data_IF_545755105836
#
_entry.id   IF_545755105836
#
_cell.length_a   1.000
_cell.length_b   1.000
_cell.length_c   1.000
_cell.angle_alpha   90.00
_cell.angle_beta   90.00
_cell.angle_gamma   90.00
#
_symmetry.space_group_name_H-M   'P 1'
#
loop_
_entity.id
_entity.type
_entity.pdbx_description
1 polymer ?
#
# COMPACT_ATOMS: atom_id res chain seq x y z
N UNK A 1 13.58 -2.84 4.44
CA UNK A 1 14.54 -4.08 4.97
C UNK A 1 15.73 -3.73 4.73
N UNK A 2 16.16 -4.71 5.48
CA UNK A 2 18.34 -4.57 5.96
C UNK A 2 18.52 -6.25 5.60
N UNK A 3 20.31 -6.14 5.41
CA UNK A 3 21.26 -6.87 5.21
C UNK A 3 21.15 -7.16 7.20
N UNK A 4 20.84 -8.01 7.64
CA UNK A 4 20.92 -8.05 9.30
C UNK A 4 22.23 -9.23 9.75
N UNK A 5 23.15 -8.88 10.42
CA UNK A 5 24.53 -9.45 11.32
C UNK A 5 23.85 -10.56 11.80
N UNK A 6 24.68 -11.47 12.65
CA UNK A 6 24.56 -12.95 12.97
C UNK A 6 23.55 -12.03 15.25
N UNK A 7 24.00 -10.72 15.08
CA UNK A 7 23.59 -9.70 16.09
C UNK A 7 22.37 -9.39 15.86
N UNK A 8 21.60 -9.46 14.49
CA UNK A 8 20.20 -8.81 14.30
C UNK A 8 20.52 -7.24 14.40
N UNK A 9 22.04 -6.86 13.55
CA UNK A 9 22.54 -5.14 13.34
C UNK A 9 22.10 -5.47 11.99
N UNK A 10 21.37 -4.08 11.31
CA UNK A 10 21.42 -3.79 9.88
C UNK A 10 23.08 -3.29 9.73
N UNK A 11 23.69 -4.04 8.64
CA UNK A 11 24.51 -4.00 7.93
C UNK A 11 24.29 -2.84 6.65
N UNK A 12 24.61 -1.73 7.02
CA UNK A 12 24.12 -0.38 6.35
C UNK A 12 25.10 -0.13 5.33
N UNK A 13 26.49 -1.10 5.36
CA UNK A 13 27.08 -0.82 3.90
C UNK A 13 26.75 -1.31 3.13
N UNK A 14 25.76 -2.13 3.15
CA UNK A 14 24.94 -3.22 1.97
C UNK A 14 23.83 -2.47 1.75
N UNK A 15 23.20 -1.28 2.13
CA UNK A 15 22.21 -0.50 1.46
C UNK A 15 20.80 -1.59 2.64
N UNK A 16 19.66 -0.53 2.24
CA UNK A 16 18.36 -0.73 3.07
C UNK A 16 17.63 -0.51 2.02
N UNK A 17 16.22 -1.00 1.68
CA UNK A 17 14.99 -1.34 1.08
C UNK A 17 13.75 -0.55 1.77
N UNK A 18 13.35 0.80 1.66
CA UNK A 18 11.81 0.99 2.08
C UNK A 18 10.85 -0.37 1.55
N UNK A 19 10.11 -0.92 1.80
CA UNK A 19 9.38 -1.81 1.99
C UNK A 19 8.05 -1.72 1.84
N UNK A 20 7.56 -1.80 0.11
CA UNK A 20 6.17 -1.38 0.20
C UNK A 20 5.49 -2.45 -1.07
N UNK A 21 4.09 -2.32 -1.67
CA UNK A 21 3.52 -3.10 -2.70
C UNK A 21 4.45 -2.98 -4.07
N UNK A 22 5.19 -1.96 -4.37
CA UNK A 22 6.24 -1.46 -5.69
C UNK A 22 7.61 -3.11 -5.67
N UNK A 23 7.78 -2.89 -4.15
CA UNK A 23 9.13 -3.23 -3.86
C UNK A 23 9.38 -4.85 -4.49
N UNK A 24 10.29 -5.12 -5.27
CA UNK A 24 10.94 -6.09 -5.72
C UNK A 24 10.67 -7.40 -4.35
N UNK A 25 10.36 -8.70 -4.86
CA UNK A 25 9.69 -9.94 -3.97
C UNK A 25 10.68 -9.74 -2.90
N UNK A 26 12.72 -9.97 -3.63
CA UNK A 26 13.79 -10.02 -3.08
C UNK A 26 14.46 -9.61 -2.40
N UNK A 27 14.18 -7.68 -2.72
CA UNK A 27 14.39 -6.89 -1.41
C UNK A 27 13.74 -6.92 -0.32
N UNK A 28 12.47 -7.99 -0.42
CA UNK A 28 11.75 -7.70 1.17
C UNK A 28 12.08 -8.39 2.21
N UNK A 29 11.86 -7.47 3.58
CA UNK A 29 11.46 -8.43 5.01
C UNK A 29 13.15 -8.79 5.36
N UNK A 30 14.03 -8.17 5.25
CA UNK A 30 15.48 -8.26 5.50
C UNK A 30 15.60 -7.93 6.76
N UNK A 31 15.76 -9.06 7.97
CA UNK A 31 16.15 -8.42 9.60
C UNK A 31 14.25 -9.10 10.03
N UNK A 32 14.07 -9.49 9.45
CA UNK A 32 12.33 -9.67 9.95
C UNK A 32 12.60 -11.41 9.47
N UNK A 33 11.81 -12.39 10.64
CA UNK A 33 11.18 -13.66 10.38
C UNK A 33 10.11 -13.31 9.68
N UNK A 34 9.61 -14.21 8.60
CA UNK A 34 8.36 -14.30 7.92
C UNK A 34 8.09 -16.16 7.55
N UNK A 35 6.96 -16.06 7.69
CA UNK A 35 6.38 -17.26 7.70
C UNK A 35 5.11 -17.56 6.11
N UNK A 36 5.06 -18.20 6.12
CA UNK A 36 4.32 -18.79 5.17
C UNK A 36 4.95 -18.91 3.04
N UNK A 37 4.12 -19.35 2.29
CA UNK A 37 4.90 -19.95 1.17
C UNK A 37 4.37 -19.18 0.38
N UNK A 38 5.67 -19.14 -1.46
CA UNK A 38 5.84 -17.86 -2.24
C UNK A 38 6.07 -18.40 -2.99
N UNK A 39 6.16 -20.23 -3.16
CA UNK A 39 6.84 -20.66 -4.13
C UNK A 39 8.11 -20.63 -4.30
N UNK A 40 8.24 -20.21 -5.62
CA UNK A 40 9.81 -19.90 -6.35
C UNK A 40 10.20 -18.46 -6.15
N UNK A 41 9.20 -17.77 -5.70
CA UNK A 41 10.17 -16.59 -5.41
C UNK A 41 10.47 -16.09 -4.27
N UNK A 42 11.69 -15.46 -3.93
CA UNK A 42 12.70 -15.47 -2.88
C UNK A 42 12.52 -14.21 -2.12
N UNK A 43 12.86 -13.35 -0.85
CA UNK A 43 13.23 -12.59 -0.46
C UNK A 43 14.34 -12.84 0.80
N UNK A 44 14.36 -11.53 1.74
CA UNK A 44 15.49 -11.98 2.30
C UNK A 44 14.93 -11.86 3.89
N UNK A 45 13.70 -12.24 4.40
CA UNK A 45 13.59 -12.41 5.17
C UNK A 45 14.02 -13.66 6.03
N UNK A 46 14.24 -14.36 7.31
CA UNK A 46 14.58 -15.76 7.44
C UNK A 46 16.23 -16.11 7.93
N UNK A 47 16.70 -15.33 6.83
CA UNK A 47 18.10 -14.91 6.75
C UNK A 47 18.80 -13.61 6.96
N UNK A 48 20.04 -14.47 7.50
CA UNK A 48 21.31 -13.27 8.00
C UNK A 48 22.28 -13.51 7.34
N UNK A 49 23.43 -12.13 7.07
CA UNK A 49 24.29 -11.91 6.34
C UNK A 49 25.46 -12.42 7.22
N UNK A 50 26.26 -13.50 7.27
CA UNK A 50 27.10 -14.24 7.87
C UNK A 50 28.49 -13.55 6.97
N UNK A 51 28.11 -13.29 6.12
CA UNK A 51 29.70 -13.06 5.41
C UNK A 51 29.90 -11.47 5.05
N UNK A 52 31.43 -11.57 4.45
CA UNK A 52 31.62 -10.18 4.37
C UNK A 52 31.60 -9.44 2.75
N UNK A 53 30.89 -10.48 1.98
CA UNK A 53 30.11 -10.10 0.58
C UNK A 53 29.28 -9.94 0.67
N UNK A 54 27.94 -9.74 1.38
CA UNK A 54 27.27 -9.30 1.60
C UNK A 54 25.79 -10.25 0.54
N UNK A 55 26.27 -11.95 0.60
CA UNK A 55 25.35 -12.42 -0.06
C UNK A 55 24.61 -12.90 1.05
N UNK A 56 23.15 -13.23 0.72
CA UNK A 56 22.30 -13.74 1.26
C UNK A 56 21.53 -15.25 0.60
N UNK A 57 21.67 -16.56 1.51
CA UNK A 57 21.22 -17.57 1.50
C UNK A 57 19.51 -17.63 1.26
N UNK A 58 19.45 -16.58 0.35
CA UNK A 58 17.48 -16.64 0.54
C UNK A 58 16.84 -18.13 0.77
N UNK A 59 17.45 -19.25 0.10
CA UNK A 59 16.83 -20.56 -0.51
C UNK A 59 16.94 -20.74 1.06
N UNK A 60 17.47 -21.02 2.05
CA UNK A 60 17.85 -21.56 3.26
C UNK A 60 16.50 -21.17 4.25
N UNK A 61 15.89 -19.77 3.84
CA UNK A 61 14.94 -18.73 4.49
C UNK A 61 13.80 -18.84 3.59
N UNK A 62 13.33 -19.41 2.71
CA UNK A 62 12.03 -19.71 1.93
C UNK A 62 10.87 -20.60 2.51
N UNK A 63 10.00 -20.30 2.15
CA UNK A 63 8.60 -21.17 2.19
C UNK A 63 8.86 -22.05 3.90
N UNK A 64 8.89 -20.75 4.74
CA UNK A 64 9.01 -21.31 6.33
C UNK A 64 7.69 -21.05 6.85
N UNK A 65 7.18 -21.99 7.18
CA UNK A 65 6.09 -22.47 7.87
C UNK A 65 6.06 -22.22 9.31
N UNK A 66 7.31 -22.35 9.93
CA UNK A 66 7.08 -22.28 11.37
C UNK A 66 8.31 -21.73 11.99
N UNK A 67 8.45 -21.24 13.00
CA UNK A 67 9.68 -20.33 13.39
C UNK A 67 10.71 -21.14 14.66
N UNK A 68 9.66 -21.60 15.11
CA UNK A 68 10.74 -22.88 16.30
C UNK A 68 12.24 -23.10 16.43
N UNK A 69 12.44 -23.18 15.09
CA UNK A 69 13.70 -23.20 14.84
C UNK A 69 15.11 -22.06 14.82
N UNK A 70 14.01 -20.96 15.10
CA UNK A 70 14.94 -19.75 15.26
C UNK A 70 14.99 -19.55 16.67
N UNK A 71 13.65 -19.55 16.92
CA UNK A 71 13.67 -19.08 18.74
C UNK A 71 12.44 -19.78 19.23
N UNK A 72 12.29 -19.59 20.62
CA UNK A 72 10.89 -19.74 21.09
C UNK A 72 9.70 -18.71 21.09
N UNK A 73 8.93 -19.65 20.62
CA UNK A 73 7.58 -18.85 19.70
C UNK A 73 6.48 -18.42 20.81
N UNK A 74 6.83 -19.86 21.64
CA UNK A 74 5.54 -19.66 22.76
C UNK A 74 5.40 -18.64 24.00
N UNK A 75 6.63 -17.93 23.82
CA UNK A 75 6.65 -16.63 24.58
C UNK A 75 6.01 -15.24 24.10
N UNK A 76 5.49 -15.62 22.51
CA UNK A 76 4.76 -14.44 22.13
C UNK A 76 3.30 -14.96 21.98
N UNK A 77 2.50 -13.80 21.43
CA UNK A 77 0.91 -14.11 20.96
C UNK A 77 0.47 -14.78 20.26
N UNK A 78 1.40 -15.11 19.03
CA UNK A 78 1.09 -15.83 17.95
C UNK A 78 2.57 -16.41 17.51
N UNK A 79 2.90 -17.38 17.16
CA UNK A 79 4.20 -18.23 17.13
C UNK A 79 4.54 -17.59 15.33
N UNK A 80 3.00 -16.79 14.42
CA UNK A 80 3.54 -16.40 13.10
C UNK A 80 3.79 -15.03 13.18
N UNK A 81 4.73 -14.82 11.77
CA UNK A 81 4.82 -13.83 10.99
C UNK A 81 4.35 -13.60 9.51
N UNK A 82 3.37 -13.52 9.51
CA UNK A 82 2.47 -14.11 8.25
C UNK A 82 2.38 -12.94 7.23
N UNK A 83 3.18 -13.86 6.43
CA UNK A 83 3.33 -12.44 4.70
C UNK A 83 2.43 -12.53 4.28
N UNK A 84 1.52 -12.71 3.87
CA UNK A 84 -0.06 -11.98 3.94
C UNK A 84 -0.41 -10.39 4.09
N UNK A 85 -0.16 -11.08 5.52
CA UNK A 85 -0.31 -10.00 6.49
C UNK A 85 1.04 -8.67 6.48
N UNK A 86 2.38 -9.00 6.37
CA UNK A 86 3.17 -8.53 6.06
C UNK A 86 3.04 -7.37 4.69
N UNK A 87 2.44 -8.07 3.47
CA UNK A 87 2.09 -7.38 2.49
C UNK A 87 1.34 -6.54 2.05
N UNK A 88 0.30 -6.65 3.18
CA UNK A 88 -0.78 -5.60 3.76
C UNK A 88 -0.83 -4.47 4.20
N UNK A 89 0.15 -4.83 5.16
CA UNK A 89 1.02 -4.08 6.02
C UNK A 89 1.78 -3.01 5.17
N UNK A 90 2.68 -3.68 3.97
CA UNK A 90 3.46 -2.46 3.63
C UNK A 90 2.81 -1.71 2.98
N UNK A 91 1.90 -2.10 2.00
CA UNK A 91 0.85 -1.34 1.40
C UNK A 91 0.15 -0.56 2.43
N UNK A 92 -0.71 -0.82 4.12
CA UNK A 92 -0.87 -0.13 4.21
C UNK A 92 -0.25 1.26 4.92
N UNK A 93 0.62 1.10 5.73
CA UNK A 93 2.01 1.75 5.88
C UNK A 93 1.98 3.10 4.92
N UNK A 94 2.49 2.44 3.74
CA UNK A 94 2.19 3.48 2.37
C UNK A 94 0.98 4.80 2.04
N UNK A 95 -0.09 3.78 1.52
CA UNK A 95 -0.86 4.56 2.10
C UNK A 95 -1.71 5.80 2.56
N UNK A 96 -1.34 5.45 4.04
CA UNK A 96 -1.77 6.50 5.37
C UNK A 96 -0.64 7.25 5.11
N UNK A 97 0.63 6.98 4.79
CA UNK A 97 1.57 8.13 4.67
C UNK A 97 0.96 9.08 3.51
N UNK A 98 0.95 8.42 1.96
CA UNK A 98 0.31 9.47 1.43
C UNK A 98 -1.20 10.06 1.77
N UNK A 99 -2.25 9.53 2.20
CA UNK A 99 -3.13 10.54 3.10
C UNK A 99 -2.65 11.74 3.40
N UNK A 100 -1.90 11.01 4.83
CA UNK A 100 -1.44 12.27 5.76
C UNK A 100 -0.07 13.06 5.33
N UNK A 101 0.20 12.84 4.11
CA UNK A 101 1.50 13.85 3.32
C UNK A 101 0.28 14.95 2.62
N UNK A 102 -0.94 14.15 2.06
CA UNK A 102 -1.92 15.21 1.51
C UNK A 102 -3.01 15.96 2.24
N UNK A 103 -2.75 15.91 3.56
CA UNK A 103 -3.56 16.36 4.54
C UNK A 103 -3.07 17.36 4.82
N UNK A 104 -1.50 17.48 5.58
CA UNK A 104 -0.76 18.54 5.34
C UNK A 104 -0.06 19.63 4.65
N UNK A 105 0.07 18.57 3.19
CA UNK A 105 0.47 19.86 2.08
C UNK A 105 -0.69 20.77 2.15
N UNK A 106 -1.85 19.83 1.87
CA UNK A 106 -3.20 20.81 1.91
C UNK A 106 -3.35 21.67 2.11
N UNK A 107 -3.48 21.86 3.69
CA UNK A 107 -3.74 22.94 4.62
C UNK A 107 -2.61 23.66 5.00
N UNK A 108 -1.12 23.99 4.57
CA UNK A 108 -0.44 24.27 4.52
C UNK A 108 -0.03 25.26 3.01
N UNK A 109 -0.78 24.66 1.47
CA UNK A 109 -0.79 25.41 0.78
C UNK A 109 -2.16 26.32 0.70
N UNK A 110 -3.24 25.89 1.58
CA UNK A 110 -4.64 26.97 1.87
C UNK A 110 -3.87 28.08 2.63
N UNK A 111 -3.28 27.56 3.72
CA UNK A 111 -2.86 28.61 4.90
C UNK A 111 -2.03 30.02 3.93
N UNK A 112 -0.98 29.19 3.40
CA UNK A 112 -0.41 30.45 2.89
C UNK A 112 -0.98 30.93 1.50
N UNK A 113 -1.72 30.68 0.80
CA UNK A 113 -2.56 31.12 -0.34
C UNK A 113 -3.20 31.81 0.41
N UNK A 114 -3.85 31.98 1.37
CA UNK A 114 -5.09 32.95 2.42
C UNK A 114 -4.15 34.22 2.66
N UNK A 115 -2.80 33.70 3.44
CA UNK A 115 -1.90 34.93 3.73
C UNK A 115 -1.40 35.59 2.58
N UNK A 116 -0.95 35.22 1.74
CA UNK A 116 -0.83 36.04 0.62
C UNK A 116 -2.60 36.76 -0.12
N UNK A 117 -3.00 36.59 -0.17
CA UNK A 117 -4.42 37.27 -0.29
C UNK A 117 -4.65 38.52 0.48
N UNK A 118 -4.42 38.12 1.45
CA UNK A 118 -4.27 39.54 2.34
C UNK A 118 -3.21 40.37 2.08
N UNK A 119 -1.87 39.86 1.63
CA UNK A 119 -0.91 40.77 1.31
C UNK A 119 -0.75 41.52 -0.10
N UNK A 120 -1.69 40.76 -1.01
CA UNK A 120 -2.13 41.23 -2.59
C UNK A 120 -3.43 41.57 -2.45
N UNK A 121 -3.96 42.01 -1.56
CA UNK A 121 -5.55 42.43 -1.65
C UNK A 121 -6.45 41.69 -2.35
N UNK A 122 -6.71 40.25 -2.47
CA UNK A 122 -7.26 39.44 -3.01
C UNK A 122 -8.55 39.02 -2.46
N UNK A 123 -9.27 38.58 -2.90
CA UNK A 123 -10.72 37.82 -1.93
C UNK A 123 -9.78 36.83 -1.17
N UNK A 124 -10.38 37.00 0.04
CA UNK A 124 -10.07 35.99 1.28
C UNK A 124 -9.67 34.17 0.73
N UNK A 125 -10.90 33.73 0.13
CA UNK A 125 -11.10 32.45 -0.42
C UNK A 125 -10.25 31.84 -1.40
N UNK A 126 -9.49 32.80 -2.41
CA UNK A 126 -9.12 32.57 -3.65
C UNK A 126 -7.55 31.77 -3.52
N UNK A 127 -7.76 30.40 -3.72
CA UNK A 127 -6.79 29.52 -4.05
C UNK A 127 -5.60 30.04 -5.61
N UNK A 128 -4.72 30.39 -4.96
CA UNK A 128 -3.56 30.68 -5.78
C UNK A 128 -3.02 29.30 -6.72
N UNK A 129 -2.80 29.28 -7.69
CA UNK A 129 -2.53 28.49 -8.70
C UNK A 129 -1.11 27.62 -8.09
N UNK A 130 -0.44 28.17 -7.37
CA UNK A 130 0.60 27.65 -6.95
C UNK A 130 -0.11 26.63 -5.80
N UNK A 131 -0.63 26.90 -4.94
CA UNK A 131 -1.91 25.88 -4.42
C UNK A 131 -2.62 25.05 -4.44
N UNK A 132 -3.21 25.31 -5.62
CA UNK A 132 -3.82 24.28 -6.58
C UNK A 132 -2.82 23.23 -6.97
N UNK A 133 -1.43 23.43 -7.31
CA UNK A 133 -0.79 22.77 -8.27
C UNK A 133 -0.17 21.60 -6.82
N UNK A 134 0.10 22.08 -5.84
CA UNK A 134 0.64 21.26 -4.83
C UNK A 134 -0.46 20.56 -4.09
N UNK A 135 -1.60 21.23 -4.26
CA UNK A 135 -3.11 19.85 -4.14
C UNK A 135 -3.44 18.71 -4.76
N UNK A 136 -2.90 19.38 -6.22
CA UNK A 136 -3.20 18.27 -7.31
C UNK A 136 -2.12 17.24 -7.42
N UNK A 137 -0.32 17.68 -6.98
CA UNK A 137 0.57 16.69 -6.93
C UNK A 137 -0.04 15.56 -5.38
N UNK A 138 -0.34 16.14 -4.62
CA UNK A 138 -0.73 15.21 -3.44
C UNK A 138 -1.48 14.15 -3.90
N UNK A 139 -2.87 14.76 -4.57
CA UNK A 139 -3.82 13.80 -5.26
C UNK A 139 -3.66 12.65 -5.72
N UNK A 140 -2.45 13.02 -6.86
CA UNK A 140 -2.00 12.26 -7.53
C UNK A 140 -0.94 10.90 -7.05
N UNK A 141 -0.34 11.65 -5.91
CA UNK A 141 0.67 10.93 -5.08
C UNK A 141 -0.87 9.59 -4.40
N UNK A 142 -2.19 9.99 -3.66
CA UNK A 142 -2.87 9.86 -3.04
C UNK A 142 -3.31 8.60 -4.05
N UNK A 143 -3.71 8.82 -5.70
CA UNK A 143 -4.31 8.06 -6.44
C UNK A 143 -3.35 7.03 -6.87
N UNK A 144 -1.59 7.37 -6.94
CA UNK A 144 -1.12 5.77 -7.02
C UNK A 144 -1.00 5.01 -6.33
N UNK A 145 -0.91 5.27 -5.08
CA UNK A 145 -1.23 4.05 -3.55
C UNK A 145 -2.25 3.52 -4.12
N UNK A 146 -3.45 4.52 -4.24
CA UNK A 146 -4.95 3.95 -3.99
C UNK A 146 -4.80 2.98 -5.35
N UNK A 147 -4.70 3.22 -6.40
CA UNK A 147 -4.55 2.50 -7.41
C UNK A 147 -3.87 1.35 -7.67
N UNK A 148 -3.31 1.09 -6.42
CA UNK A 148 -1.82 0.06 -6.64
C UNK A 148 -1.08 0.51 -7.76
N UNK A 149 -0.49 1.33 -7.87
CA UNK A 149 0.18 1.15 -9.38
C UNK A 149 1.75 1.05 -8.83
N UNK A 150 2.43 0.63 -9.82
CA UNK A 150 3.55 -0.05 -10.41
C UNK A 150 3.59 -1.31 -9.10
N UNK A 151 2.33 -2.17 -8.37
CA UNK A 151 2.91 -3.19 -8.20
C UNK A 151 3.44 -4.22 -8.20
N UNK A 152 4.42 -5.06 -7.74
CA UNK A 152 5.19 -5.85 -7.99
C UNK A 152 3.93 -7.30 -8.43
N UNK A 153 3.98 -7.75 -9.85
CA UNK A 153 3.12 -8.52 -10.21
C UNK A 153 4.28 -10.38 -9.79
N UNK A 154 3.13 -10.94 -8.42
CA UNK A 154 3.36 -11.71 -7.96
C UNK A 154 3.87 -13.25 -9.24
N UNK A 155 4.89 -13.91 -9.25
CA UNK A 155 5.35 -14.78 -10.67
C UNK A 155 5.09 -16.22 -9.76
N UNK A 156 4.39 -16.31 -8.58
CA UNK A 156 4.14 -17.32 -7.93
C UNK A 156 2.80 -17.08 -6.55
N UNK A 157 1.98 -18.37 -6.35
CA UNK A 157 1.16 -18.25 -5.02
C UNK A 157 1.85 -17.69 -3.70
N UNK A 158 0.79 -17.26 -3.41
CA UNK A 158 1.32 -16.83 -1.91
C UNK A 158 0.21 -17.48 -1.03
N UNK A 159 0.77 -17.96 0.25
CA UNK A 159 -0.41 -18.29 1.24
C UNK A 159 0.54 -17.88 2.90
N UNK A 160 -0.27 -17.38 3.83
CA UNK A 160 0.10 -17.29 4.69
C UNK A 160 -0.35 -18.54 5.93
N UNK A 161 0.25 -18.56 7.26
CA UNK A 161 0.27 -19.15 8.08
C UNK A 161 -0.86 -19.02 9.05
N UNK A 162 -1.12 -18.26 8.96
CA UNK A 162 -2.37 -17.71 9.90
C UNK A 162 -3.17 -17.14 9.57
N UNK A 163 -4.94 -17.25 10.03
CA UNK A 163 -5.91 -17.05 9.89
C UNK A 163 -6.37 -15.62 9.23
N UNK A 164 -5.16 -14.60 9.24
CA UNK A 164 -5.12 -13.36 8.89
C UNK A 164 -6.00 -13.43 7.10
N UNK A 165 -5.40 -13.66 6.22
CA UNK A 165 -5.94 -13.65 4.73
C UNK A 165 -7.46 -13.83 5.05
N UNK A 166 -8.25 -14.65 6.07
CA UNK A 166 -9.72 -14.60 5.75
C UNK A 166 -10.40 -13.95 6.85
N UNK A 167 -9.39 -13.49 7.90
CA UNK A 167 -10.61 -12.44 8.89
C UNK A 167 -9.83 -11.12 8.17
N UNK A 168 -9.24 -10.83 7.50
CA UNK A 168 -8.69 -9.41 6.33
C UNK A 168 -9.94 -9.62 5.37
N UNK A 169 -10.27 -10.77 4.39
CA UNK A 169 -11.20 -10.23 3.41
C UNK A 169 -12.58 -10.35 4.28
N UNK A 170 -12.97 -10.81 5.47
CA UNK A 170 -13.95 -11.04 5.88
C UNK A 170 -15.08 -10.22 6.21
N UNK A 171 -13.99 -8.82 6.32
CA UNK A 171 -14.09 -7.31 7.19
C UNK A 171 -14.70 -6.47 5.55
N UNK A 172 -14.67 -5.06 6.57
CA UNK A 172 -15.56 -4.35 5.32
C UNK A 172 -16.64 -4.57 4.66
N UNK A 173 -17.00 -3.73 3.67
CA UNK A 173 -18.64 -3.33 2.76
C UNK A 173 -17.97 -4.37 1.93
N UNK A 174 -19.38 -4.99 2.00
CA UNK A 174 -19.21 -5.78 0.31
C UNK A 174 -20.73 -5.12 -0.68
N UNK A 175 -20.24 -5.27 -1.98
CA UNK A 175 -21.70 -5.31 -2.73
C UNK A 175 -22.69 -6.06 -2.66
N UNK A 176 -23.34 -5.84 -3.25
CA UNK A 176 -24.93 -6.76 -3.82
C UNK A 176 -24.34 -8.30 -4.72
N UNK A 177 -23.24 -8.31 -5.09
CA UNK A 177 -22.43 -9.57 -5.46
C UNK A 177 -21.33 -10.12 -4.55
N UNK A 178 -21.36 -9.73 -3.95
CA UNK A 178 -20.61 -9.84 -2.35
C UNK A 178 -19.24 -9.81 -2.88
N UNK A 179 -18.63 -8.96 -3.65
CA UNK A 179 -17.58 -8.61 -4.34
C UNK A 179 -16.13 -7.20 -2.59
N UNK A 180 -15.46 -7.17 -2.07
CA UNK A 180 -14.75 -6.17 -1.50
C UNK A 180 -13.18 -6.13 -2.20
N UNK A 181 -13.34 -4.76 -1.63
CA UNK A 181 -11.92 -4.21 -1.95
C UNK A 181 -10.97 -4.86 -0.76
N UNK A 182 -11.53 -5.54 0.15
CA UNK A 182 -10.16 -6.62 0.86
C UNK A 182 -10.79 -7.95 0.25
N UNK A 183 -11.56 -8.26 -0.54
CA UNK A 183 -10.64 -9.68 -1.39
C UNK A 183 -9.35 -9.88 -2.05
N UNK A 184 -8.46 -10.87 -1.78
CA UNK A 184 -7.32 -10.70 -1.86
C UNK A 184 -7.23 -11.83 -3.25
N UNK A 185 -6.18 -11.65 -3.69
CA UNK A 185 -5.75 -12.65 -4.98
C UNK A 185 -4.52 -13.37 -4.66
N UNK A 186 -3.53 -13.18 -4.13
CA UNK A 186 -2.12 -14.45 -4.14
C UNK A 186 -1.88 -14.97 -4.98
N UNK A 187 -2.40 -14.66 -6.11
CA UNK A 187 -1.66 -15.55 -7.02
C UNK A 187 -0.69 -14.52 -7.87
N UNK A 188 -1.56 -13.36 -8.60
CA UNK A 188 -0.95 -12.76 -9.56
C UNK A 188 -0.62 -11.13 -9.02
N UNK A 189 -1.50 -10.98 -7.67
CA UNK A 189 -1.47 -9.85 -7.15
C UNK A 189 -1.67 -10.26 -5.84
N UNK A 190 -1.88 -8.48 -4.53
CA UNK A 190 -2.16 -8.66 -3.23
C UNK A 190 -3.70 -8.11 -3.16
N UNK A 191 -3.92 -7.22 -3.79
CA UNK A 191 -5.85 -7.50 -3.85
C UNK A 191 -6.33 -7.81 -5.49
N UNK A 192 -7.37 -8.54 -5.36
CA UNK A 192 -8.70 -9.14 -6.48
C UNK A 192 -8.84 -7.77 -6.96
N UNK A 193 -9.39 -6.86 -6.51
CA UNK A 193 -9.05 -5.54 -7.06
C UNK A 193 -8.19 -4.43 -6.79
N UNK A 194 -7.73 -4.09 -7.81
CA UNK A 194 -6.64 -2.92 -7.41
C UNK A 194 -6.99 -1.83 -6.35
N UNK A 195 -7.64 -1.61 -5.98
CA UNK A 195 -8.30 -0.39 -4.89
C UNK A 195 -8.32 -0.56 -3.56
N UNK A 196 -7.10 0.39 -2.61
CA UNK A 196 -7.03 0.46 -1.38
C UNK A 196 -8.14 0.46 -0.37
N UNK A 197 -8.51 -0.87 -0.02
CA UNK A 197 -9.85 -0.66 1.36
C UNK A 197 -9.61 0.73 1.97
N UNK A 198 -8.99 0.81 2.45
CA UNK A 198 -7.92 2.66 3.00
C UNK A 198 -8.72 3.62 2.25
N UNK A 199 -9.50 3.92 1.26
CA UNK A 199 -10.81 4.55 0.86
C UNK A 199 -11.92 4.41 1.70
N UNK A 200 -12.17 3.63 2.90
CA UNK A 200 -13.12 3.53 3.90
C UNK A 200 -12.45 4.08 4.97
N UNK A 201 -11.27 4.47 5.30
CA UNK A 201 -10.47 4.86 6.08
C UNK A 201 -11.03 6.08 6.83
N UNK A 202 -10.96 6.73 8.38
CA UNK A 202 -11.45 7.56 8.66
C UNK A 202 -10.43 9.16 8.08
N UNK A 203 -8.80 8.52 8.14
CA UNK A 203 -7.74 8.81 7.80
C UNK A 203 -7.89 9.69 6.33
N UNK A 204 -8.78 8.65 5.43
CA UNK A 204 -9.55 9.11 4.01
C UNK A 204 -10.53 9.85 4.20
N UNK A 205 -11.41 9.68 4.79
CA UNK A 205 -12.89 10.44 4.85
C UNK A 205 -12.54 11.78 5.36
N UNK A 206 -11.39 12.23 6.33
CA UNK A 206 -11.50 13.37 7.17
C UNK A 206 -10.70 13.88 6.25
N UNK A 207 -10.19 13.63 4.90
CA UNK A 207 -9.23 14.55 4.42
C UNK A 207 -9.73 16.00 3.87
N UNK A 208 -8.94 17.18 3.44
CA UNK A 208 -9.09 18.20 3.83
C UNK A 208 -10.01 18.27 2.09
N UNK A 209 -11.54 19.22 2.09
CA UNK A 209 -12.36 18.99 0.98
C UNK A 209 -11.55 19.32 -0.41
N UNK A 210 -10.75 20.19 -0.77
CA UNK A 210 -10.07 20.43 -1.72
C UNK A 210 -9.66 19.27 -2.33
N UNK A 211 -8.47 18.41 -1.81
CA UNK A 211 -8.07 17.27 -2.23
C UNK A 211 -8.57 15.94 -2.25
N UNK A 212 -9.69 15.67 -1.16
CA UNK A 212 -11.11 14.89 -1.46
C UNK A 212 -11.93 14.89 -2.62
N UNK A 213 -11.67 15.73 -2.89
CA UNK A 213 -12.61 16.09 -4.13
C UNK A 213 -11.94 15.63 -5.50
N UNK A 214 -11.03 16.02 -5.57
CA UNK A 214 -9.35 16.28 -6.30
C UNK A 214 -9.63 14.85 -6.84
N UNK A 215 -9.20 13.77 -5.56
CA UNK A 215 -8.67 12.36 -5.54
C UNK A 215 -10.14 11.60 -5.82
N UNK A 216 -11.43 12.41 -5.72
CA UNK A 216 -12.63 11.64 -5.85
C UNK A 216 -13.17 11.49 -6.89
N UNK A 217 -12.78 12.90 -8.02
CA UNK A 217 -13.04 13.38 -9.26
C UNK A 217 -11.73 12.47 -10.57
N UNK A 218 -11.03 12.21 -10.01
CA UNK A 218 -9.92 11.89 -10.79
C UNK A 218 -10.10 10.11 -10.75
N UNK A 219 -10.60 9.86 -9.78
CA UNK A 219 -11.10 8.18 -9.59
C UNK A 219 -11.82 7.85 -10.46
N UNK A 220 -12.73 8.90 -10.09
CA UNK A 220 -13.88 8.56 -11.37
C UNK A 220 -13.83 8.33 -13.04
N UNK A 221 -13.27 9.40 -13.05
CA UNK A 221 -12.31 9.80 -14.66
C UNK A 221 -11.48 8.49 -14.60
N UNK A 222 -10.70 7.84 -14.16
CA UNK A 222 -9.85 6.50 -14.27
C UNK A 222 -10.66 5.90 -14.24
N UNK A 223 -11.97 5.55 -13.27
CA UNK A 223 -12.87 4.07 -13.57
C UNK A 223 -13.41 4.32 -14.29
N UNK A 224 -13.98 4.99 -14.91
CA UNK A 224 -14.73 4.82 -15.93
C UNK A 224 -14.03 5.81 -17.66
N UNK A 225 -12.42 5.45 -17.69
CA UNK A 225 -11.93 4.92 -18.51
C UNK A 225 -11.79 6.78 -19.19
N UNK A 226 -12.30 7.66 -18.82
CA UNK A 226 -11.87 8.53 -19.57
C UNK A 226 -10.16 9.12 -19.45
N UNK A 227 -9.57 8.96 -18.08
CA UNK A 227 -8.00 8.57 -18.25
C UNK A 227 -7.69 7.78 -18.88
N UNK A 228 -6.78 7.72 -20.07
CA UNK A 228 -6.25 6.56 -20.78
C UNK A 228 -4.54 6.62 -20.00
N UNK A 229 -3.88 7.65 -19.64
CA UNK A 229 -2.76 7.54 -18.95
C UNK A 229 -2.06 6.44 -18.65
N UNK A 230 -0.79 6.21 -19.14
CA UNK A 230 -0.19 5.24 -19.06
C UNK A 230 0.08 4.50 -17.46
N UNK A 231 0.09 5.24 -16.54
CA UNK A 231 0.42 5.03 -15.07
C UNK A 231 -0.98 4.20 -14.17
N UNK A 232 -2.14 4.24 -15.13
CA UNK A 232 -3.21 3.41 -14.92
C UNK A 232 -3.37 2.51 -16.20
N UNK A 233 -3.05 1.85 -17.13
CA UNK A 233 -2.75 1.09 -17.57
C UNK A 233 -2.99 -0.48 -17.16
N UNK A 234 -2.33 -1.13 -16.00
CA UNK A 234 -2.70 -2.45 -15.52
C UNK A 234 -3.83 -2.82 -14.48
N UNK A 235 -4.99 -1.62 -15.33
CA UNK A 235 -6.38 -1.56 -14.63
C UNK A 235 -7.01 -2.11 -15.64
N UNK A 236 -7.38 -3.26 -16.46
CA UNK A 236 -8.28 -3.42 -17.20
C UNK A 236 -9.42 -2.81 -17.41
N UNK A 237 -10.33 -2.98 -18.41
CA UNK A 237 -12.13 -1.98 -18.40
C UNK A 237 -12.41 -3.04 -17.50
N UNK A 238 -12.61 -4.49 -17.48
CA UNK A 238 -13.08 -5.37 -16.82
C UNK A 238 -13.28 -4.69 -14.65
N UNK A 239 -11.84 -4.73 -14.66
CA UNK A 239 -11.49 -4.22 -13.82
C UNK A 239 -12.09 -3.17 -12.86
N UNK A 240 -11.25 -1.82 -13.93
CA UNK A 240 -12.39 -0.46 -13.72
C UNK A 240 -13.75 -0.41 -13.11
N UNK A 241 -14.10 -0.88 -14.62
CA UNK A 241 -15.67 -1.48 -13.82
C UNK A 241 -16.11 -1.78 -12.82
N UNK A 242 -15.58 -3.03 -12.19
CA UNK A 242 -15.39 -3.78 -11.03
C UNK A 242 -15.39 -2.77 -9.83
N UNK A 243 -14.43 -2.04 -9.79
CA UNK A 243 -14.16 -1.20 -8.63
C UNK A 243 -15.40 -0.60 -8.78
N UNK A 244 -15.31 0.47 -10.10
CA UNK A 244 -16.36 1.82 -10.00
C UNK A 244 -17.69 1.25 -9.58
N UNK A 245 -18.37 -0.32 -9.34
CA UNK A 245 -19.24 -0.68 -9.36
C UNK A 245 -20.03 -0.81 -7.51
N UNK A 246 -18.27 -1.96 -7.15
CA UNK A 246 -18.15 -1.92 -5.94
C UNK A 246 -18.19 -0.35 -4.89
N UNK A 247 -17.12 0.23 -5.58
CA UNK A 247 -17.46 1.78 -4.65
C UNK A 247 -18.94 2.53 -4.91
N UNK A 248 -19.52 2.53 -6.26
CA UNK A 248 -20.62 3.27 -6.33
C UNK A 248 -22.13 2.39 -4.89
N UNK A 249 -21.31 0.94 -5.15
CA UNK A 249 -22.61 0.18 -3.95
C UNK A 249 -22.10 0.72 -2.53
N UNK A 250 -20.67 0.88 -1.82
CA UNK A 250 -20.38 0.66 -0.87
C UNK A 250 -19.82 2.58 0.03
N UNK A 251 -18.80 3.22 -1.05
CA UNK A 251 -18.60 4.19 -0.67
C UNK A 251 -19.37 5.58 -0.59
N UNK A 252 -20.26 6.15 0.47
CA UNK A 252 -20.82 7.20 0.03
C UNK A 252 -20.84 8.41 -1.01
N UNK A 253 -19.46 9.03 -0.96
CA UNK A 253 -18.74 9.44 -1.98
C UNK A 253 -19.36 9.48 -3.35
N UNK A 254 -19.97 8.26 -3.31
CA UNK A 254 -20.39 7.36 -5.12
C UNK A 254 -22.00 7.34 -5.27
N UNK A 255 -22.54 7.57 -4.20
CA UNK A 255 -23.92 7.03 -4.79
C UNK A 255 -24.16 8.91 -5.03
#
# INVERSE_FOLDING_TARGET
SVFADAAGRPKLGSGTFTTDHTSPFDERWGGWYVTGSHGSMRHMGNVICTDEAHELDRESGANQDDLGEFFRTDSYLTPHSDIVALMVLEHQTQMHNAITAANFETRQALHQSYQMNELLEREPDFISESATRRIESSADRVLKYLLMCDEFALTDSVAGTSMFAKEFASMGPRDSEQRSLRDLDLETRLFRYPCSYLIYSDSFTELPSEVKARVLEKLKSILSGDDQSETYQHLSDTIRREILEILKATHPDFQ
#
